data_IF_047600830820
#
_entry.id   IF_047600830820
#
_cell.length_a   1.000
_cell.length_b   1.000
_cell.length_c   1.000
_cell.angle_alpha   90.00
_cell.angle_beta   90.00
_cell.angle_gamma   90.00
#
_symmetry.space_group_name_H-M   'P 1'
#
loop_
_entity.id
_entity.type
_entity.pdbx_description
1 polymer ?
#
# COMPACT_ATOMS: atom_id res chain seq x y z
N UNK A 1 5.96 11.24 1.66
CA UNK A 1 5.27 11.55 2.46
C UNK A 1 6.16 10.71 3.36
N UNK A 2 6.11 10.94 4.89
CA UNK A 2 6.76 10.58 5.52
C UNK A 2 6.00 10.13 6.70
N UNK A 3 5.88 8.65 7.62
CA UNK A 3 5.57 8.53 8.47
C UNK A 3 6.00 8.57 9.81
N UNK A 4 4.69 9.09 10.70
CA UNK A 4 5.70 9.03 12.04
C UNK A 4 4.41 9.07 13.39
N UNK A 5 5.12 8.64 14.38
CA UNK A 5 4.19 8.44 15.80
C UNK A 5 3.15 9.48 15.78
N UNK A 6 1.90 9.47 16.22
CA UNK A 6 0.84 10.37 16.70
C UNK A 6 1.65 11.72 17.36
N UNK A 7 1.51 12.84 17.42
CA UNK A 7 0.27 13.12 15.90
C UNK A 7 0.84 13.26 14.57
N UNK A 8 1.94 12.99 14.33
CA UNK A 8 2.40 12.55 12.49
C UNK A 8 1.37 11.60 11.77
N UNK A 9 2.03 11.58 10.49
CA UNK A 9 1.56 10.27 9.44
C UNK A 9 1.27 9.51 9.95
N UNK A 10 0.23 8.50 10.51
CA UNK A 10 0.31 7.30 10.70
C UNK A 10 0.43 5.82 9.26
N UNK A 11 1.50 5.28 10.25
CA UNK A 11 2.01 3.99 9.15
C UNK A 11 0.80 3.32 8.92
N UNK A 12 -0.51 2.90 9.71
CA UNK A 12 -1.60 2.04 9.20
C UNK A 12 -2.08 2.90 7.50
N UNK A 13 -1.68 4.01 7.61
CA UNK A 13 -2.57 4.96 6.42
C UNK A 13 -1.70 5.11 5.32
N UNK A 14 -0.66 4.33 5.22
CA UNK A 14 0.63 4.86 4.39
C UNK A 14 0.08 3.49 3.22
N UNK A 15 -0.22 2.45 3.39
CA UNK A 15 -0.44 1.25 1.82
C UNK A 15 -1.42 1.76 1.11
N UNK A 16 -2.75 2.15 1.78
CA UNK A 16 -3.77 3.06 1.44
C UNK A 16 -3.56 4.09 0.11
N UNK A 17 -2.83 4.75 0.97
CA UNK A 17 -2.09 6.37 -0.27
C UNK A 17 -1.02 6.11 -1.12
N UNK A 18 -0.62 4.88 -0.67
CA UNK A 18 0.45 3.70 -1.67
C UNK A 18 -0.37 4.05 -3.32
N UNK A 19 -1.46 3.39 -3.00
CA UNK A 19 -2.21 3.10 -4.19
C UNK A 19 -2.23 4.53 -5.18
N UNK A 20 -3.06 4.95 -4.09
CA UNK A 20 -4.03 6.72 -4.78
C UNK A 20 -2.25 7.30 -5.18
N UNK A 21 -0.85 7.20 -4.86
CA UNK A 21 0.23 7.80 -5.20
C UNK A 21 0.30 6.63 -6.79
N UNK A 22 0.09 5.76 -6.77
CA UNK A 22 0.16 4.87 -8.30
C UNK A 22 -0.31 5.81 -9.40
N UNK A 23 -1.81 6.19 -8.84
CA UNK A 23 -2.95 7.51 -9.76
C UNK A 23 -2.63 8.59 -9.31
N UNK A 24 -1.73 9.01 -8.90
CA UNK A 24 -1.01 10.42 -9.32
C UNK A 24 -0.29 10.87 -10.14
N UNK A 25 0.22 11.96 -10.68
CA UNK A 25 1.24 12.31 -11.64
C UNK A 25 2.41 12.65 -11.18
N UNK A 26 3.30 12.46 -11.96
CA UNK A 26 4.77 12.06 -11.19
C UNK A 26 5.42 11.32 -10.52
N UNK A 27 6.38 11.77 -9.51
CA UNK A 27 7.43 11.27 -8.83
C UNK A 27 6.80 11.24 -7.29
N UNK A 28 6.68 9.57 -6.34
CA UNK A 28 6.29 10.22 -5.01
C UNK A 28 7.19 9.60 -4.13
N UNK A 29 7.62 10.45 -3.34
CA UNK A 29 8.66 9.00 -2.40
C UNK A 29 7.86 8.91 -1.01
N UNK A 30 7.89 7.68 -0.43
CA UNK A 30 6.75 7.40 0.74
C UNK A 30 8.13 6.79 1.93
N UNK A 31 8.16 7.55 2.79
CA UNK A 31 9.23 7.46 3.74
C UNK A 31 8.80 6.25 5.22
N UNK A 32 8.97 5.03 5.17
CA UNK A 32 8.55 4.88 6.51
C UNK A 32 9.33 4.68 7.66
N UNK A 33 9.48 5.30 8.87
CA UNK A 33 9.96 5.14 9.95
C UNK A 33 9.58 4.86 11.10
N UNK A 34 8.31 4.15 11.13
CA UNK A 34 7.58 3.81 12.08
C UNK A 34 7.49 1.88 12.30
N UNK A 35 7.75 1.22 11.14
CA UNK A 35 7.35 -0.03 10.96
C UNK A 35 8.37 -0.62 10.54
N UNK A 36 9.23 -1.81 10.33
CA UNK A 36 10.37 -1.89 9.39
C UNK A 36 9.82 -2.87 8.36
N UNK A 37 8.97 -3.61 8.71
CA UNK A 37 8.57 -4.47 7.14
C UNK A 37 7.02 -4.45 6.74
N UNK A 38 7.17 -3.31 6.13
CA UNK A 38 5.79 -2.45 5.78
C UNK A 38 5.46 -2.30 4.50
N UNK A 39 6.28 -2.61 3.49
CA UNK A 39 6.36 -2.64 1.94
C UNK A 39 6.41 -3.71 1.43
N UNK A 40 5.61 -4.99 2.07
CA UNK A 40 5.27 -5.85 1.28
C UNK A 40 4.21 -6.38 0.31
N UNK A 41 3.06 -5.00 0.70
CA UNK A 41 1.93 -5.60 -0.19
C UNK A 41 2.57 -4.82 -1.41
N UNK A 42 3.65 -3.80 -1.98
CA UNK A 42 4.30 -3.05 -3.04
C UNK A 42 4.04 -4.43 -3.99
N UNK A 43 4.51 -6.02 -3.65
CA UNK A 43 4.76 -6.82 -5.07
C UNK A 43 3.50 -6.86 -5.61
N UNK A 44 2.13 -6.68 -5.72
CA UNK A 44 1.08 -7.45 -5.60
C UNK A 44 0.50 -5.76 -6.65
N UNK A 45 0.86 -4.98 -6.02
CA UNK A 45 0.91 -3.63 -6.90
C UNK A 45 1.57 -3.51 -8.08
N UNK A 46 3.23 -3.90 -8.07
CA UNK A 46 3.64 -4.32 -9.46
C UNK A 46 3.33 -5.49 -9.96
N UNK A 47 2.57 -6.45 -9.33
CA UNK A 47 1.95 -7.61 -10.64
C UNK A 47 0.73 -7.03 -11.52
N UNK A 48 -0.31 -5.69 -10.25
CA UNK A 48 -1.06 -5.20 -11.04
C UNK A 48 -0.28 -3.89 -12.16
N UNK A 49 1.10 -3.87 -12.01
CA UNK A 49 1.26 -3.06 -13.18
C UNK A 49 1.95 -1.77 -12.37
N UNK A 50 2.03 -1.84 -11.56
CA UNK A 50 2.03 -0.57 -10.92
C UNK A 50 3.88 0.03 -10.82
N UNK A 51 4.29 1.22 -11.29
CA UNK A 51 6.05 1.31 -11.10
C UNK A 51 5.99 1.93 -9.67
N UNK A 52 6.75 1.07 -8.49
CA UNK A 52 6.83 1.12 -7.45
C UNK A 52 8.80 0.35 -7.06
N UNK A 53 9.62 1.24 -6.85
CA UNK A 53 10.90 1.10 -6.37
C UNK A 53 11.22 1.05 -4.75
N UNK A 54 11.77 -0.54 -4.15
CA UNK A 54 11.90 0.12 -2.93
C UNK A 54 13.23 0.11 -2.16
N UNK A 55 13.41 1.03 -1.52
CA UNK A 55 15.22 1.56 -1.16
C UNK A 55 15.35 1.02 0.51
N UNK A 56 16.67 0.78 0.71
CA UNK A 56 16.79 0.46 2.04
C UNK A 56 17.49 1.76 3.08
N UNK A 57 17.54 2.98 1.86
CA UNK A 57 17.76 4.20 2.25
C UNK A 57 16.38 5.11 3.19
N UNK A 58 16.91 6.17 3.85
CA UNK A 58 15.82 6.81 4.48
C UNK A 58 15.85 7.71 3.31
N UNK A 59 15.01 8.13 2.75
CA UNK A 59 15.09 9.14 1.35
C UNK A 59 13.79 10.20 1.69
N UNK A 60 13.58 10.45 3.01
CA UNK A 60 13.07 11.55 3.58
C UNK A 60 14.06 12.25 4.57
N UNK A 61 13.13 13.49 5.19
CA UNK A 61 13.67 14.14 6.04
C UNK A 61 14.29 13.57 7.45
N UNK A 62 13.09 12.52 8.05
CA UNK A 62 12.99 11.88 9.49
C UNK A 62 14.23 10.81 9.03
N UNK A 63 14.75 10.73 10.30
CA UNK A 63 15.28 9.36 11.25
C UNK A 63 14.07 7.94 11.35
N UNK A 64 14.17 7.00 10.74
CA UNK A 64 13.57 6.24 10.62
C UNK A 64 13.91 5.01 12.19
N UNK A 65 12.83 5.07 13.05
CA UNK A 65 13.22 4.39 14.61
C UNK A 65 13.86 2.67 14.11
N UNK A 66 14.13 2.21 12.79
CA UNK A 66 14.68 1.25 12.39
C UNK A 66 16.03 1.63 11.75
N UNK A 67 16.47 2.86 11.80
CA UNK A 67 17.75 2.92 10.83
C UNK A 67 18.71 2.06 11.03
N UNK A 68 19.71 2.07 9.94
CA UNK A 68 20.74 1.01 10.02
C UNK A 68 20.31 -0.50 10.00
N UNK A 69 19.23 -0.69 10.04
CA UNK A 69 18.88 -2.19 9.96
C UNK A 69 18.74 -2.64 8.80
N UNK A 70 18.63 -3.92 8.02
CA UNK A 70 18.52 -4.47 6.66
C UNK A 70 17.35 -4.66 6.25
N UNK A 71 16.51 -3.66 6.59
CA UNK A 71 14.76 -3.38 6.16
C UNK A 71 14.46 -2.54 4.72
N UNK A 72 14.07 -2.53 3.99
CA UNK A 72 13.36 -1.36 3.29
C UNK A 72 12.79 -0.13 4.08
N UNK A 73 13.00 1.47 3.50
CA UNK A 73 12.68 2.11 4.35
C UNK A 73 12.10 2.94 3.75
N UNK A 74 12.41 3.43 2.48
CA UNK A 74 11.29 3.68 1.62
C UNK A 74 11.08 3.24 0.31
N UNK A 75 10.01 3.46 -0.25
CA UNK A 75 9.05 3.50 -1.74
C UNK A 75 9.19 4.57 -3.00
N UNK A 76 9.83 4.81 -3.83
CA UNK A 76 9.48 5.67 -4.85
C UNK A 76 8.51 4.69 -5.47
N UNK A 77 7.23 5.73 -6.13
CA UNK A 77 6.36 5.87 -6.99
C UNK A 77 6.17 6.31 -7.71
N UNK A 78 6.27 6.12 -9.09
CA UNK A 78 5.64 6.86 -10.33
C UNK A 78 4.49 6.66 -10.88
N UNK A 79 3.76 7.54 -10.65
CA UNK A 79 2.20 7.76 -12.05
C UNK A 79 2.06 8.90 -12.76
N UNK A 80 1.11 8.66 -13.13
CA UNK A 80 -0.42 7.72 -13.40
C UNK A 80 0.71 6.49 -14.10
N UNK A 81 -0.16 5.25 -13.21
CA UNK A 81 -0.25 4.36 -13.81
C UNK A 81 -1.20 3.00 -13.57
N UNK A 82 -1.87 2.92 -14.67
CA UNK A 82 -3.06 2.57 -14.96
C UNK A 82 -2.83 0.24 -14.39
N UNK A 83 -3.86 0.27 -13.57
CA UNK A 83 -3.49 -0.81 -12.84
C UNK A 83 -4.59 -1.67 -13.53
N UNK A 84 -3.90 -3.08 -13.46
CA UNK A 84 -4.31 -4.24 -14.47
C UNK A 84 -5.10 -5.11 -13.68
N UNK A 85 -6.02 -5.58 -13.90
CA UNK A 85 -6.50 -7.19 -12.84
C UNK A 85 -5.71 -8.25 -12.68
N UNK A 86 -5.73 -8.45 -11.90
CA UNK A 86 -4.65 -9.60 -11.45
C UNK A 86 -5.10 -10.70 -9.96
N UNK A 87 -4.72 -11.96 -10.29
CA UNK A 87 -4.71 -12.96 -8.99
C UNK A 87 -4.35 -12.66 -8.11
N UNK A 88 -4.78 -11.91 -6.74
CA UNK A 88 -3.94 -10.94 -5.90
C UNK A 88 -4.56 -12.36 -4.68
N UNK A 89 -3.23 -12.68 -3.64
CA UNK A 89 -3.70 -12.80 -2.24
C UNK A 89 -3.64 -12.39 -0.85
N UNK A 90 -4.58 -11.87 0.17
CA UNK A 90 -4.23 -11.18 0.83
C UNK A 90 -3.35 -11.59 1.87
N UNK A 91 -2.20 -11.44 2.47
CA UNK A 91 -1.31 -11.83 3.60
C UNK A 91 -1.65 -11.43 4.69
N UNK A 92 -2.48 -10.38 4.98
CA UNK A 92 -2.88 -9.81 6.09
C UNK A 92 -3.61 -8.55 6.55
N UNK A 93 -4.35 -8.14 7.51
CA UNK A 93 -5.35 -7.49 7.53
C UNK A 93 -4.99 -6.06 6.63
N UNK A 94 -3.99 -5.29 7.45
CA UNK A 94 -3.68 -3.70 7.08
C UNK A 94 -3.01 -3.92 5.17
N UNK A 95 -2.17 -4.54 5.32
CA UNK A 95 -1.98 -5.17 3.32
C UNK A 95 -3.31 -5.25 2.84
N UNK A 96 -3.63 -6.30 3.02
CA UNK A 96 -5.14 -6.77 2.58
C UNK A 96 -5.45 -5.58 1.98
N UNK A 97 -5.78 -4.64 2.66
CA UNK A 97 -7.00 -3.86 2.70
C UNK A 97 -6.36 -2.70 1.61
N UNK A 98 -5.23 -2.21 1.25
CA UNK A 98 -4.64 -2.29 -0.09
C UNK A 98 -4.35 -2.43 -1.15
N UNK A 99 -4.47 -4.08 -1.00
CA UNK A 99 -4.86 -5.10 -2.37
C UNK A 99 -5.98 -4.64 -2.96
N UNK A 100 -6.65 -5.18 -2.11
CA UNK A 100 -8.25 -4.77 -2.41
C UNK A 100 -8.69 -3.45 -2.82
N UNK A 101 -8.47 -2.00 -2.18
CA UNK A 101 -8.49 -0.73 -3.41
C UNK A 101 -7.79 -0.94 -4.76
N UNK A 102 -6.76 -1.56 -4.66
CA UNK A 102 -5.90 -1.47 -5.96
C UNK A 102 -6.70 -2.25 -6.85
N UNK A 103 -7.37 -3.66 -6.92
CA UNK A 103 -8.26 -4.53 -7.18
C UNK A 103 -9.48 -3.59 -7.83
N UNK A 104 -10.05 -2.83 -6.66
CA UNK A 104 -11.07 -1.73 -7.09
C UNK A 104 -10.87 -0.58 -8.13
N UNK A 105 -9.82 -0.29 -8.14
CA UNK A 105 -9.08 0.79 -8.94
C UNK A 105 -8.30 0.36 -10.43
N UNK A 106 -8.25 -0.95 -10.84
CA UNK A 106 -7.63 -1.69 -11.92
C UNK A 106 -8.54 -1.78 -12.75
N UNK A 107 -8.39 -2.11 -14.01
CA UNK A 107 -8.97 -2.23 -15.69
C UNK A 107 -8.98 -4.04 -15.35
N UNK A 108 -10.51 -4.35 -15.79
CA UNK A 108 -10.68 -5.26 -16.10
C UNK A 108 -11.07 -6.04 -14.73
N UNK A 109 -10.97 -7.63 -14.28
CA UNK A 109 -11.26 -8.42 -13.45
C UNK A 109 -10.32 -8.92 -12.51
N UNK A 110 -10.46 -8.42 -11.13
CA UNK A 110 -9.22 -8.93 -10.43
C UNK A 110 -10.00 -10.17 -9.41
N UNK A 111 -8.92 -11.47 -9.07
CA UNK A 111 -9.53 -12.25 -7.94
C UNK A 111 -9.19 -12.25 -6.90
N UNK A 112 -9.94 -11.70 -6.06
CA UNK A 112 -9.17 -11.77 -4.53
C UNK A 112 -9.23 -12.58 -3.73
N UNK A 113 -8.06 -13.25 -3.20
CA UNK A 113 -8.66 -14.66 -2.18
C UNK A 113 -7.77 -13.99 -0.99
N UNK A 114 -7.95 -14.56 0.17
CA UNK A 114 -8.01 -14.59 1.65
C UNK A 114 -8.72 -13.13 1.95
N UNK A 115 -9.94 -13.05 1.79
CA UNK A 115 -10.78 -11.80 2.07
C UNK A 115 -11.36 -11.94 3.84
N UNK A 116 -10.88 -13.21 3.87
CA UNK A 116 -11.64 -12.95 5.79
C UNK A 116 -11.03 -12.67 6.67
N UNK A 117 -9.19 -12.26 5.36
CA UNK A 117 -8.37 -11.47 6.97
C UNK A 117 -9.12 -10.35 6.95
N UNK A 118 -9.31 -9.49 6.10
CA UNK A 118 -10.29 -8.18 6.03
C UNK A 118 -11.11 -7.86 7.16
N UNK A 119 -12.28 -9.06 6.83
CA UNK A 119 -12.95 -9.02 8.23
C UNK A 119 -12.95 -8.97 9.54
N UNK A 120 -11.52 -9.22 10.31
CA UNK A 120 -11.37 -8.63 11.26
C UNK A 120 -10.86 -7.48 11.86
N UNK A 121 -11.05 -6.66 10.53
CA UNK A 121 -10.79 -5.02 11.22
C UNK A 121 -11.98 -4.36 10.54
N UNK A 122 -12.55 -4.72 9.31
CA UNK A 122 -14.02 -4.15 8.35
C UNK A 122 -14.64 -4.72 8.69
N UNK A 123 -15.93 -4.23 9.45
CA UNK A 123 -17.44 -4.94 9.97
C UNK A 123 -18.11 -4.98 8.57
N UNK A 124 -18.65 -5.72 7.82
CA UNK A 124 -19.80 -5.81 6.96
C UNK A 124 -18.82 -5.19 5.45
N UNK A 125 -17.61 -5.47 5.50
CA UNK A 125 -17.04 -4.58 4.47
C UNK A 125 -17.47 -4.72 2.61
N UNK A 126 -17.92 -6.23 2.71
CA UNK A 126 -18.55 -6.21 1.05
C UNK A 126 -19.88 -5.33 0.90
N UNK A 127 -21.43 -5.68 1.80
CA UNK A 127 -22.07 -4.98 2.06
C UNK A 127 -22.09 -3.63 1.98
N UNK A 128 -21.21 -2.98 2.13
CA UNK A 128 -20.60 -1.28 2.38
C UNK A 128 -19.84 -0.98 1.19
N UNK A 129 -19.35 -1.89 0.01
CA UNK A 129 -19.01 -1.76 -1.43
C UNK A 129 -20.11 -1.86 -2.09
N UNK A 130 -21.16 -2.54 -1.85
CA UNK A 130 -22.22 -2.87 -2.86
C UNK A 130 -23.33 -1.97 -2.63
N UNK A 131 -23.12 -1.05 -1.78
CA UNK A 131 -23.79 -0.08 -1.27
C UNK A 131 -23.57 1.42 -2.27
N UNK A 132 -22.04 1.24 -2.77
CA UNK A 132 -21.66 2.38 -2.97
C UNK A 132 -22.28 2.25 -4.91
N UNK A 133 -22.20 1.37 -5.08
CA UNK A 133 -22.70 1.07 -6.80
C UNK A 133 -23.98 1.79 -6.97
#
# INVERSE_FOLDING_TARGET
LETNVHPGFMTDWQQPLVVALTQAEGLSIVHETVYENRFGFTSALREMGATIQVYRECLGGLECRFGQRNFFHSAVISGPTPLHGADIEIPDLRGGFSHLIAALAAEGTSNVRGINMISRGYEHFISKLEALD
#
